data_IF_495517047358
#
_entry.id   IF_495517047358
#
_cell.length_a   1.000
_cell.length_b   1.000
_cell.length_c   1.000
_cell.angle_alpha   90.00
_cell.angle_beta   90.00
_cell.angle_gamma   90.00
#
_symmetry.space_group_name_H-M   'P 1'
#
loop_
_entity.id
_entity.type
_entity.pdbx_description
1 polymer ?
#
# COMPACT_ATOMS: atom_id res chain seq x y z
N UNK A 1 -12.67 11.30 5.87
CA UNK A 1 -13.95 11.04 6.64
C UNK A 1 -14.16 10.51 7.45
N UNK A 2 -13.13 9.71 8.21
CA UNK A 2 -13.15 8.87 9.68
C UNK A 2 -13.53 10.27 10.90
N UNK A 3 -13.15 11.59 10.45
CA UNK A 3 -13.66 12.46 11.43
C UNK A 3 -14.64 12.88 11.90
N UNK A 4 -15.21 13.11 10.71
CA UNK A 4 -17.14 13.41 10.84
C UNK A 4 -17.73 12.60 11.36
N UNK A 5 -17.24 11.60 11.35
CA UNK A 5 -18.69 10.14 12.41
C UNK A 5 -17.81 10.17 13.96
N UNK A 6 -16.16 10.36 13.81
CA UNK A 6 -16.19 10.53 15.36
C UNK A 6 -16.84 11.63 15.94
N UNK A 7 -16.46 13.10 15.52
CA UNK A 7 -17.48 14.41 15.96
C UNK A 7 -19.15 13.78 16.07
N UNK A 8 -19.11 13.19 15.10
CA UNK A 8 -21.20 13.06 15.36
C UNK A 8 -21.16 11.66 16.64
N UNK A 9 -20.34 10.73 16.82
CA UNK A 9 -20.13 9.78 18.04
C UNK A 9 -20.05 10.74 19.24
N UNK A 10 -19.31 11.74 19.38
CA UNK A 10 -18.93 12.19 20.33
C UNK A 10 -20.01 13.23 20.47
N UNK A 11 -20.90 13.78 19.89
CA UNK A 11 -21.51 14.41 20.20
C UNK A 11 -23.17 14.03 20.53
N UNK A 12 -23.35 12.39 19.95
CA UNK A 12 -24.37 11.36 20.50
C UNK A 12 -23.97 10.95 21.66
N UNK A 13 -22.63 10.63 22.18
CA UNK A 13 -22.69 10.32 23.65
C UNK A 13 -22.94 11.30 24.64
N UNK A 14 -22.26 12.42 24.23
CA UNK A 14 -22.61 13.64 25.05
C UNK A 14 -23.61 14.27 25.15
N UNK A 15 -24.71 13.75 24.64
CA UNK A 15 -25.90 14.07 24.55
C UNK A 15 -27.04 13.23 24.74
N UNK A 16 -26.22 11.64 25.02
CA UNK A 16 -27.00 10.78 25.78
C UNK A 16 -26.22 10.70 27.42
N UNK A 17 -25.43 11.20 27.78
CA UNK A 17 -24.99 11.71 28.95
C UNK A 17 -25.96 13.29 29.69
N UNK A 18 -25.91 14.34 29.02
CA UNK A 18 -26.91 15.07 28.89
C UNK A 18 -27.68 14.57 29.03
N UNK A 19 -28.93 14.14 28.32
CA UNK A 19 -30.57 13.23 28.40
C UNK A 19 -30.38 12.88 29.32
N UNK A 20 -29.83 11.48 29.95
CA UNK A 20 -29.68 11.00 31.37
C UNK A 20 -29.50 11.48 32.42
N UNK A 21 -28.89 12.90 32.43
CA UNK A 21 -28.92 13.83 33.43
C UNK A 21 -30.44 14.60 33.22
N UNK A 22 -30.94 15.10 31.95
CA UNK A 22 -31.95 15.40 31.89
C UNK A 22 -33.57 14.85 32.22
N UNK A 23 -33.60 13.86 32.21
CA UNK A 23 -34.75 12.77 32.13
C UNK A 23 -34.67 11.76 33.74
N UNK A 24 -33.62 12.22 34.14
CA UNK A 24 -33.58 12.10 36.11
C UNK A 24 -34.43 12.93 36.60
N UNK A 25 -35.49 13.47 35.83
CA UNK A 25 -35.74 15.15 36.96
C UNK A 25 -37.28 15.14 37.37
N UNK A 26 -38.18 14.56 36.30
CA UNK A 26 -39.69 14.09 35.93
C UNK A 26 -40.64 13.53 36.16
N UNK A 27 -40.03 12.30 37.35
CA UNK A 27 -41.12 11.39 38.37
C UNK A 27 -41.12 11.08 39.22
N UNK A 28 -40.49 12.03 40.10
CA UNK A 28 -41.40 12.44 41.43
C UNK A 28 -41.37 13.93 42.28
N UNK A 29 -42.74 13.80 42.76
CA UNK A 29 -43.28 14.87 43.22
C UNK A 29 -42.69 15.59 44.57
N UNK A 30 -42.17 16.70 44.13
CA UNK A 30 -41.22 18.15 44.85
C UNK A 30 -41.99 18.01 46.29
N UNK A 31 -41.06 17.39 47.21
CA UNK A 31 -41.78 18.00 48.88
C UNK A 31 -40.16 17.38 49.66
N UNK A 32 -39.43 17.37 48.69
CA UNK A 32 -37.39 17.54 50.13
C UNK A 32 -36.83 17.89 48.80
N UNK A 33 -36.73 18.91 48.64
CA UNK A 33 -34.93 19.42 48.01
C UNK A 33 -34.24 19.04 49.88
N UNK A 34 -33.69 18.00 49.89
CA UNK A 34 -32.81 17.43 50.54
C UNK A 34 -31.55 18.29 50.20
N UNK A 35 -31.12 19.08 51.45
CA UNK A 35 -29.98 20.07 50.95
C UNK A 35 -28.74 18.97 50.73
N UNK A 36 -28.81 18.61 49.35
CA UNK A 36 -27.62 17.81 49.22
C UNK A 36 -26.19 18.76 49.80
N UNK A 37 -25.54 17.94 50.70
CA UNK A 37 -24.39 18.49 51.09
C UNK A 37 -23.46 19.34 50.00
N UNK A 38 -23.16 20.17 50.44
CA UNK A 38 -21.98 20.72 49.06
C UNK A 38 -21.04 19.51 48.33
N UNK A 39 -20.57 18.51 49.59
CA UNK A 39 -19.55 17.83 49.33
C UNK A 39 -20.02 16.55 48.10
N UNK A 40 -21.12 16.25 47.98
CA UNK A 40 -21.89 15.26 46.78
C UNK A 40 -22.02 15.59 46.02
N UNK A 41 -22.55 17.31 45.62
CA UNK A 41 -22.68 18.24 44.34
C UNK A 41 -20.86 17.76 43.33
N UNK A 42 -20.03 18.54 44.18
CA UNK A 42 -18.37 18.25 44.31
C UNK A 42 -17.65 16.53 43.83
N UNK A 43 -18.42 15.57 44.79
CA UNK A 43 -17.64 14.31 43.76
C UNK A 43 -18.22 13.76 42.76
N UNK A 44 -19.97 14.36 42.55
CA UNK A 44 -20.07 13.61 40.77
C UNK A 44 -19.85 14.57 39.59
N UNK A 45 -19.40 15.86 39.73
CA UNK A 45 -18.92 16.36 39.12
C UNK A 45 -17.19 16.23 38.90
N UNK A 46 -16.61 15.60 39.79
CA UNK A 46 -15.43 15.13 39.99
C UNK A 46 -15.20 13.74 38.98
N UNK A 47 -16.51 12.82 38.89
CA UNK A 47 -16.27 11.89 38.76
C UNK A 47 -16.57 12.02 36.96
N UNK A 48 -17.57 12.69 36.53
CA UNK A 48 -17.56 13.03 35.00
C UNK A 48 -16.05 13.68 34.50
N UNK A 49 -15.69 14.98 35.35
CA UNK A 49 -14.29 15.30 34.34
C UNK A 49 -12.98 14.49 34.70
N UNK A 50 -13.04 13.57 35.55
CA UNK A 50 -12.26 12.30 35.34
C UNK A 50 -12.40 11.23 34.23
N UNK A 51 -13.96 11.23 33.74
CA UNK A 51 -13.93 10.23 32.94
C UNK A 51 -13.89 10.79 31.55
N UNK A 52 -14.25 12.25 31.56
CA UNK A 52 -13.72 12.52 30.21
C UNK A 52 -12.36 12.85 29.69
N UNK A 53 -11.42 13.29 30.95
CA UNK A 53 -10.35 13.59 30.86
C UNK A 53 -9.80 11.90 30.60
N UNK A 54 -9.54 10.68 30.65
CA UNK A 54 -9.41 9.37 30.64
C UNK A 54 -9.95 8.97 29.02
N UNK A 55 -11.04 9.23 28.45
CA UNK A 55 -11.50 9.88 26.69
C UNK A 55 -10.33 10.45 26.38
N UNK A 56 -9.97 11.85 26.99
CA UNK A 56 -9.69 12.30 25.57
C UNK A 56 -7.80 11.72 25.99
N UNK A 57 -7.88 11.31 27.22
CA UNK A 57 -6.19 10.76 26.71
C UNK A 57 -6.31 9.48 26.13
N UNK A 58 -7.09 8.61 25.61
CA UNK A 58 -7.21 7.11 24.77
C UNK A 58 -7.14 7.99 23.31
N UNK A 59 -8.02 9.08 23.11
CA UNK A 59 -7.87 9.80 21.77
C UNK A 59 -6.50 10.04 21.69
N UNK A 60 -5.98 10.97 22.53
CA UNK A 60 -4.64 11.18 22.04
C UNK A 60 -3.88 9.87 22.10
N UNK A 61 -3.45 9.43 22.73
CA UNK A 61 -2.82 8.25 22.58
C UNK A 61 -2.66 7.39 21.11
N UNK A 62 -4.47 6.92 20.50
CA UNK A 62 -4.59 6.55 19.57
C UNK A 62 -3.80 7.68 18.43
N UNK A 63 -3.74 8.67 18.30
CA UNK A 63 -3.41 9.66 17.04
C UNK A 63 -1.40 9.25 17.19
N UNK A 64 -1.00 9.24 18.29
CA UNK A 64 0.34 8.71 18.24
C UNK A 64 0.37 7.36 18.13
N UNK A 65 -0.34 6.40 18.22
CA UNK A 65 -0.10 5.08 17.92
C UNK A 65 -0.31 4.76 16.18
N UNK A 66 -1.50 5.94 15.39
CA UNK A 66 -1.41 5.57 14.42
C UNK A 66 -0.33 6.52 13.31
N UNK A 67 0.42 7.05 14.07
CA UNK A 67 1.92 7.85 13.44
C UNK A 67 2.62 7.31 13.35
N UNK A 68 3.05 6.27 14.55
CA UNK A 68 3.79 5.65 15.20
C UNK A 68 3.63 4.50 14.10
N UNK A 69 2.58 3.63 14.02
CA UNK A 69 2.18 2.39 12.85
C UNK A 69 2.71 3.10 10.91
N UNK A 70 2.45 4.00 10.66
CA UNK A 70 2.58 4.73 9.60
C UNK A 70 3.73 4.72 9.29
N UNK A 71 4.75 5.12 10.23
CA UNK A 71 6.29 5.58 9.99
C UNK A 71 6.97 4.07 10.01
N UNK A 72 6.39 2.92 10.88
CA UNK A 72 6.79 1.53 10.98
C UNK A 72 6.46 1.02 8.95
N UNK A 73 5.52 1.36 8.67
CA UNK A 73 4.55 1.00 7.40
C UNK A 73 5.40 1.32 6.59
N UNK A 74 6.30 2.88 6.83
CA UNK A 74 6.63 3.43 5.27
C UNK A 74 8.46 3.19 5.60
N UNK A 75 8.84 2.75 6.62
CA UNK A 75 9.99 1.93 6.82
C UNK A 75 10.17 0.35 6.25
N UNK A 76 9.38 -0.25 6.55
CA UNK A 76 9.17 -1.32 5.73
C UNK A 76 8.86 -1.32 4.16
N UNK A 77 8.17 -0.36 3.92
CA UNK A 77 8.28 -0.62 2.63
C UNK A 77 9.26 0.01 1.72
N UNK A 78 10.30 1.05 2.28
CA UNK A 78 11.46 0.86 1.78
C UNK A 78 12.25 0.17 1.85
N UNK A 79 12.58 -0.48 3.11
CA UNK A 79 13.50 -1.51 2.89
C UNK A 79 12.98 -2.63 1.72
N UNK A 80 11.51 -3.41 1.95
CA UNK A 80 11.16 -3.93 0.11
C UNK A 80 11.37 -3.41 -1.43
N UNK A 81 11.22 -2.66 -0.79
CA UNK A 81 11.89 -1.75 -2.40
C UNK A 81 13.30 -1.91 -2.14
N UNK A 82 13.63 -0.95 -1.27
CA UNK A 82 15.32 -1.85 -1.47
C UNK A 82 15.91 -3.27 -1.80
N UNK A 83 15.43 -4.04 -1.48
CA UNK A 83 15.64 -5.30 -2.01
C UNK A 83 15.40 -5.24 -3.23
N UNK A 84 13.92 -5.08 -3.63
CA UNK A 84 13.93 -5.56 -5.23
C UNK A 84 14.85 -4.93 -5.59
N UNK A 85 15.03 -3.59 -5.76
CA UNK A 85 16.30 -2.98 -6.13
C UNK A 85 17.52 -2.72 -6.51
N UNK A 86 17.82 -3.72 -5.47
CA UNK A 86 19.06 -4.00 -5.25
C UNK A 86 19.29 -5.74 -6.01
N UNK A 87 18.65 -5.98 -5.70
CA UNK A 87 18.23 -7.45 -6.13
C UNK A 87 18.87 -7.55 -7.46
N UNK A 88 20.37 -8.59 -8.28
CA UNK A 88 20.45 -8.52 -9.35
C UNK A 88 19.72 -8.72 -10.46
N UNK A 89 19.00 -10.20 -10.04
CA UNK A 89 17.93 -10.97 -11.07
C UNK A 89 16.85 -9.94 -10.97
N UNK A 90 16.32 -9.57 -10.12
CA UNK A 90 14.96 -8.33 -10.34
C UNK A 90 14.97 -7.42 -11.11
N UNK A 91 16.92 -6.75 -11.09
CA UNK A 91 16.96 -5.29 -11.38
C UNK A 91 17.43 -5.55 -12.99
N UNK A 92 17.59 -7.03 -13.43
CA UNK A 92 18.13 -7.68 -14.85
C UNK A 92 16.69 -7.65 -15.48
N UNK A 93 15.68 -8.24 -14.60
CA UNK A 93 14.25 -8.64 -15.62
C UNK A 93 13.80 -6.98 -15.53
N UNK A 94 13.45 -5.90 -14.71
CA UNK A 94 13.60 -4.62 -14.91
C UNK A 94 14.13 -4.20 -16.29
N UNK A 95 15.46 -4.29 -16.32
CA UNK A 95 16.60 -4.13 -17.35
C UNK A 95 15.34 -4.24 -18.97
N UNK A 96 15.54 -5.52 -18.54
CA UNK A 96 14.99 -6.04 -19.77
C UNK A 96 13.44 -5.32 -20.45
N UNK A 97 12.45 -4.98 -19.76
CA UNK A 97 11.40 -4.58 -19.77
C UNK A 97 11.96 -3.17 -19.96
N UNK A 98 12.49 -2.56 -19.96
CA UNK A 98 13.20 -1.08 -20.34
C UNK A 98 14.06 -1.18 -21.86
N UNK A 99 14.68 -1.86 -21.64
CA UNK A 99 15.64 -1.71 -23.05
C UNK A 99 16.10 -2.85 -24.05
N UNK A 100 15.95 -2.89 -25.09
CA UNK A 100 15.89 -3.93 -26.28
C UNK A 100 17.47 -4.14 -26.68
N UNK A 101 18.18 -5.39 -26.15
CA UNK A 101 19.20 -5.79 -27.49
C UNK A 101 20.43 -5.23 -25.96
N UNK A 102 20.32 -5.50 -24.76
CA UNK A 102 20.94 -5.39 -23.32
C UNK A 102 21.82 -6.61 -23.30
N UNK A 103 23.12 -6.25 -23.14
CA UNK A 103 24.24 -7.52 -22.42
C UNK A 103 23.99 -7.59 -21.42
N UNK A 104 23.85 -8.89 -20.49
CA UNK A 104 23.62 -9.40 -19.53
C UNK A 104 24.91 -10.68 -19.16
N UNK A 105 25.32 -10.64 -17.78
CA UNK A 105 26.53 -11.69 -17.15
C UNK A 105 25.51 -12.60 -16.69
N UNK A 106 25.91 -14.08 -17.41
CA UNK A 106 25.22 -14.56 -16.49
C UNK A 106 26.02 -16.01 -16.26
N UNK A 107 26.55 -15.91 -14.81
CA UNK A 107 27.48 -16.80 -14.62
C UNK A 107 29.17 -16.69 -15.64
N UNK A 108 29.63 -17.22 -16.53
CA UNK A 108 30.54 -17.22 -17.37
C UNK A 108 30.03 -16.33 -18.72
N UNK A 109 28.71 -16.18 -18.74
CA UNK A 109 28.32 -15.66 -20.22
C UNK A 109 27.55 -14.81 -20.89
N UNK A 110 28.10 -14.20 -21.41
CA UNK A 110 27.94 -12.58 -21.60
C UNK A 110 26.61 -13.00 -22.81
N UNK A 111 25.27 -12.57 -22.55
CA UNK A 111 24.13 -13.18 -23.09
C UNK A 111 23.67 -11.45 -23.89
N UNK A 112 23.07 -11.29 -25.13
CA UNK A 112 22.33 -10.15 -25.52
C UNK A 112 20.75 -10.61 -25.79
N UNK A 113 19.93 -9.90 -24.43
CA UNK A 113 19.14 -10.29 -24.62
C UNK A 113 17.58 -9.13 -25.50
N UNK A 114 16.73 -9.64 -26.57
CA UNK A 114 15.54 -8.55 -26.92
C UNK A 114 14.47 -9.04 -26.34
N UNK A 115 13.74 -8.47 -26.42
CA UNK A 115 12.37 -8.48 -26.00
C UNK A 115 11.42 -9.21 -26.91
N UNK A 116 11.52 -9.76 -27.91
CA UNK A 116 11.05 -10.99 -28.88
C UNK A 116 11.67 -12.10 -28.12
N UNK A 117 12.84 -12.46 -27.09
CA UNK A 117 13.47 -13.52 -26.76
C UNK A 117 12.65 -13.62 -25.03
N UNK A 118 11.94 -13.02 -24.86
CA UNK A 118 11.12 -13.15 -23.34
C UNK A 118 9.96 -14.12 -23.77
N UNK A 119 8.99 -14.02 -24.85
CA UNK A 119 8.20 -14.70 -25.03
C UNK A 119 8.41 -16.29 -25.12
N UNK A 120 9.61 -16.73 -25.85
CA UNK A 120 9.92 -18.25 -25.68
C UNK A 120 10.50 -18.52 -24.82
N UNK A 121 11.47 -17.30 -23.99
CA UNK A 121 11.51 -17.77 -22.52
C UNK A 121 10.76 -17.99 -21.28
N UNK A 122 9.54 -17.25 -21.57
CA UNK A 122 8.18 -17.40 -20.27
C UNK A 122 7.24 -18.01 -20.58
N UNK A 123 7.31 -19.16 -21.99
CA UNK A 123 6.20 -20.58 -21.85
C UNK A 123 6.38 -20.63 -20.72
N UNK A 124 4.90 -21.50 -20.41
CA UNK A 124 4.58 -22.58 -19.42
C UNK A 124 5.40 -23.76 -19.50
N UNK A 125 6.22 -24.56 -18.84
CA UNK A 125 6.95 -25.74 -18.97
C UNK A 125 6.22 -26.60 -18.91
N UNK A 126 6.56 -27.48 -20.37
CA UNK A 126 5.74 -28.89 -21.14
C UNK A 126 6.04 -30.15 -20.64
N UNK A 127 6.13 -31.26 -20.35
CA UNK A 127 7.35 -32.39 -20.85
C UNK A 127 8.64 -32.51 -21.80
N UNK A 128 8.16 -31.51 -22.57
CA UNK A 128 8.80 -31.56 -24.10
C UNK A 128 9.30 -30.61 -23.90
N UNK A 129 9.62 -29.05 -23.94
CA UNK A 129 10.52 -28.06 -23.58
C UNK A 129 11.51 -28.09 -22.78
N UNK A 130 12.38 -28.04 -23.58
CA UNK A 130 13.71 -27.86 -23.35
C UNK A 130 14.48 -26.12 -23.55
N UNK A 131 14.44 -25.63 -22.02
CA UNK A 131 14.85 -23.94 -22.34
C UNK A 131 16.89 -24.29 -22.34
N UNK A 132 16.85 -23.23 -22.93
CA UNK A 132 18.90 -22.43 -23.46
C UNK A 132 18.53 -22.08 -22.20
N UNK A 133 20.51 -22.06 -21.98
CA UNK A 133 20.74 -21.03 -20.91
C UNK A 133 20.01 -19.43 -20.81
N UNK A 134 20.11 -18.78 -22.44
CA UNK A 134 19.83 -17.57 -22.13
C UNK A 134 18.30 -17.33 -21.81
N UNK A 135 17.57 -18.61 -22.36
CA UNK A 135 16.03 -18.40 -21.68
C UNK A 135 15.86 -18.83 -19.95
N UNK A 136 16.78 -19.69 -19.65
CA UNK A 136 17.00 -20.32 -18.20
C UNK A 136 17.49 -19.15 -17.63
N UNK A 137 18.21 -17.63 -17.66
CA UNK A 137 18.58 -16.77 -17.21
C UNK A 137 16.94 -15.74 -17.15
N UNK A 138 16.84 -15.22 -18.38
CA UNK A 138 15.33 -14.42 -18.49
C UNK A 138 14.50 -15.20 -17.66
N UNK A 139 14.09 -16.43 -17.50
CA UNK A 139 12.95 -17.15 -16.37
C UNK A 139 13.70 -16.88 -14.97
N UNK A 140 14.97 -17.04 -14.32
CA UNK A 140 15.07 -16.68 -12.93
C UNK A 140 14.94 -15.54 -13.12
N UNK A 141 15.58 -14.46 -13.70
CA UNK A 141 14.84 -12.96 -13.50
C UNK A 141 13.72 -12.66 -13.23
N UNK A 142 12.89 -12.79 -14.59
CA UNK A 142 11.36 -12.74 -14.02
C UNK A 142 10.22 -13.30 -12.33
N UNK A 143 11.46 -15.11 -12.54
CA UNK A 143 10.79 -15.56 -11.03
C UNK A 143 10.75 -14.69 -9.92
N UNK A 144 12.35 -14.14 -9.77
CA UNK A 144 12.62 -13.21 -8.55
C UNK A 144 12.07 -12.08 -8.59
N UNK A 145 12.09 -11.31 -9.83
CA UNK A 145 11.32 -10.09 -9.85
C UNK A 145 9.32 -10.48 -9.37
N UNK A 146 8.81 -11.48 -9.80
CA UNK A 146 7.50 -11.76 -9.50
C UNK A 146 7.49 -12.59 -8.26
N UNK A 147 8.63 -12.76 -7.78
CA UNK A 147 8.59 -13.33 -5.96
C UNK A 147 8.46 -11.98 -4.83
N UNK A 148 9.28 -11.14 -5.04
CA UNK A 148 9.30 -9.59 -4.98
C UNK A 148 7.56 -9.33 -5.10
N UNK A 149 7.79 -9.10 -5.66
CA UNK A 149 6.01 -8.78 -6.80
C UNK A 149 4.66 -8.84 -5.35
N UNK A 150 4.61 -10.80 -5.57
CA UNK A 150 3.81 -11.66 -4.52
C UNK A 150 4.47 -10.96 -2.94
N UNK A 151 5.51 -11.00 -2.60
CA UNK A 151 5.82 -10.33 -1.33
C UNK A 151 5.10 -9.26 -1.36
N UNK A 152 5.13 -8.14 -1.85
CA UNK A 152 4.77 -6.86 -1.59
C UNK A 152 3.01 -6.92 -1.36
N UNK A 153 2.41 -7.75 -2.57
CA UNK A 153 1.30 -7.63 -2.44
C UNK A 153 0.55 -8.52 -1.11
N UNK A 154 1.38 -9.43 -0.53
CA UNK A 154 0.92 -10.13 0.74
C UNK A 154 1.25 -9.11 2.08
N UNK A 155 2.28 -8.55 1.99
CA UNK A 155 2.14 -7.10 2.91
C UNK A 155 1.69 -6.57 2.94
N UNK A 156 1.28 -6.10 1.89
CA UNK A 156 0.04 -4.98 1.53
C UNK A 156 -1.70 -5.59 2.15
N UNK A 157 -1.54 -6.62 1.85
CA UNK A 157 -2.96 -7.50 2.18
C UNK A 157 -2.83 -7.66 3.46
N UNK A 158 -2.04 -7.88 4.43
CA UNK A 158 -1.86 -7.95 6.22
C UNK A 158 -1.72 -6.12 6.72
N UNK A 159 -1.69 -5.70 5.86
CA UNK A 159 -1.46 -3.80 6.30
C UNK A 159 0.08 -3.38 6.59
N UNK A 160 0.57 -4.39 6.74
CA UNK A 160 2.13 -4.27 7.13
C UNK A 160 2.89 -2.91 6.33
N UNK A 161 2.39 -2.89 5.06
CA UNK A 161 3.33 -1.70 4.23
C UNK A 161 1.39 -1.17 3.61
N UNK A 162 1.52 0.09 3.26
CA UNK A 162 0.71 0.97 2.74
C UNK A 162 0.81 1.43 0.88
N UNK A 163 -0.22 0.86 0.34
CA UNK A 163 -0.25 0.51 -0.60
C UNK A 163 0.45 1.88 -1.56
N UNK A 164 0.00 3.27 -1.04
CA UNK A 164 0.82 4.60 -1.95
C UNK A 164 2.26 4.29 -1.67
N UNK A 165 2.91 4.00 -0.67
CA UNK A 165 4.59 3.85 -0.59
C UNK A 165 5.08 3.25 -1.41
N UNK A 166 4.49 1.96 -2.60
CA UNK A 166 4.65 1.23 -3.35
C UNK A 166 4.28 1.34 -4.54
N UNK A 167 3.97 2.03 -4.65
CA UNK A 167 2.81 2.49 -5.90
C UNK A 167 3.64 3.43 -7.18
N UNK A 168 3.96 4.59 -6.74
CA UNK A 168 5.01 5.12 -7.56
C UNK A 168 6.07 4.40 -8.18
N UNK A 169 6.82 4.12 -7.60
CA UNK A 169 8.32 3.12 -7.78
C UNK A 169 7.81 2.37 -8.88
N UNK A 170 6.77 1.43 -8.46
CA UNK A 170 6.54 0.10 -9.29
C UNK A 170 5.82 0.03 -10.42
N UNK A 171 4.73 1.27 -10.76
CA UNK A 171 3.58 1.37 -11.18
C UNK A 171 4.20 1.46 -12.54
N UNK A 172 5.36 2.02 -13.09
CA UNK A 172 6.11 1.80 -14.37
C UNK A 172 6.23 0.74 -14.89
N UNK A 173 6.77 -0.20 -14.36
CA UNK A 173 7.19 -1.79 -14.71
C UNK A 173 5.67 -2.38 -14.14
N UNK A 174 5.25 -2.31 -13.82
CA UNK A 174 3.54 -2.51 -14.06
C UNK A 174 2.69 -2.94 -15.22
N UNK A 175 2.96 -1.52 -15.82
CA UNK A 175 2.09 -0.93 -16.45
C UNK A 175 2.82 -1.71 -17.47
N UNK A 176 4.27 -2.19 -17.89
CA UNK A 176 5.19 -2.58 -19.22
C UNK A 176 4.75 -3.76 -19.19
N UNK A 177 5.07 -4.66 -18.12
CA UNK A 177 3.94 -5.99 -18.16
C UNK A 177 2.81 -6.29 -18.53
N UNK A 178 1.80 -5.84 -18.14
CA UNK A 178 0.80 -5.71 -18.60
C UNK A 178 0.29 -4.95 -19.60
N UNK A 179 1.41 -4.69 -20.28
CA UNK A 179 1.19 -4.45 -21.96
C UNK A 179 1.85 -5.26 -22.84
N UNK A 180 2.09 -6.52 -21.79
CA UNK A 180 2.48 -7.82 -23.21
C UNK A 180 2.08 -8.92 -22.13
N UNK A 181 0.76 -9.07 -21.38
CA UNK A 181 -0.06 -9.68 -20.92
C UNK A 181 0.03 -11.50 -21.58
N UNK A 182 -0.44 -11.20 -22.96
CA UNK A 182 0.13 -12.78 -23.51
C UNK A 182 1.18 -13.29 -23.59
N UNK A 183 2.34 -12.54 -22.91
CA UNK A 183 3.94 -13.18 -22.78
C UNK A 183 3.76 -13.79 -20.75
N UNK A 184 3.03 -12.57 -20.93
CA UNK A 184 3.53 -12.67 -19.29
C UNK A 184 2.34 -13.49 -17.73
N UNK A 185 0.81 -13.47 -18.59
CA UNK A 185 -0.18 -14.08 -17.84
C UNK A 185 -0.16 -15.59 -17.56
N UNK A 186 0.68 -16.48 -18.51
CA UNK A 186 0.45 -17.70 -18.96
C UNK A 186 1.45 -18.11 -17.73
N UNK A 187 2.23 -17.43 -17.40
CA UNK A 187 3.94 -17.84 -16.75
C UNK A 187 2.63 -17.72 -15.06
N UNK A 188 2.16 -16.48 -14.86
CA UNK A 188 1.95 -16.14 -13.57
C UNK A 188 1.05 -16.42 -13.05
N UNK A 189 -0.07 -17.37 -13.83
CA UNK A 189 -0.77 -18.09 -13.50
C UNK A 189 -0.65 -19.88 -13.08
N UNK A 190 0.33 -20.14 -14.13
CA UNK A 190 0.96 -21.43 -13.56
C UNK A 190 1.73 -21.82 -13.01
N UNK A 191 2.53 -20.64 -12.55
CA UNK A 191 3.70 -20.48 -11.43
C UNK A 191 3.24 -20.15 -9.77
N UNK A 192 1.72 -20.37 -10.24
CA UNK A 192 0.76 -19.05 -8.40
C UNK A 192 1.09 -17.96 -8.37
N UNK A 193 1.59 -17.10 -9.16
CA UNK A 193 1.75 -15.98 -8.93
C UNK A 193 0.18 -14.93 -9.00
N UNK A 194 -0.63 -15.09 -8.61
CA UNK A 194 -1.91 -14.62 -8.77
C UNK A 194 -2.18 -13.62 -7.90
N UNK A 195 -1.51 -13.42 -6.84
CA UNK A 195 -1.01 -12.05 -6.12
C UNK A 195 -0.45 -11.26 -7.14
N UNK A 196 0.73 -11.69 -7.44
CA UNK A 196 1.75 -10.73 -7.65
C UNK A 196 1.11 -10.51 -9.22
N UNK A 197 0.31 -11.33 -10.04
CA UNK A 197 -0.57 -10.37 -10.98
C UNK A 197 -1.85 -9.65 -10.74
N UNK A 198 -2.07 -9.56 -9.65
CA UNK A 198 -3.11 -8.56 -9.26
C UNK A 198 -2.59 -7.37 -8.75
N UNK A 199 -1.58 -7.39 -8.16
CA UNK A 199 -0.59 -5.59 -7.81
C UNK A 199 -0.52 -5.21 -9.10
N UNK A 200 0.50 -6.02 -9.88
CA UNK A 200 0.42 -5.52 -11.39
C UNK A 200 -0.50 -4.69 -11.92
N UNK A 201 -1.79 -5.41 -12.36
CA UNK A 201 -2.71 -5.12 -13.09
C UNK A 201 -3.63 -3.93 -12.29
N UNK A 202 -3.66 -3.86 -11.18
CA UNK A 202 -4.23 -2.74 -10.24
C UNK A 202 -3.31 -1.55 -10.04
N UNK A 203 -1.46 -1.57 -10.44
CA UNK A 203 -0.81 -0.73 -10.65
C UNK A 203 -0.95 -0.08 -12.26
N UNK A 204 -1.17 -0.87 -13.28
CA UNK A 204 -1.04 -0.39 -14.62
C UNK A 204 -1.87 0.08 -14.96
N UNK A 205 -3.22 -0.36 -14.25
CA UNK A 205 -5.00 0.43 -14.25
C UNK A 205 -4.73 2.15 -13.98
N UNK A 206 -4.25 2.71 -12.89
CA UNK A 206 -3.52 3.31 -12.33
C UNK A 206 -2.76 4.38 -13.28
N UNK A 207 -1.67 3.80 -14.26
CA UNK A 207 -0.67 4.44 -15.02
C UNK A 207 -0.98 4.78 -16.57
N UNK A 208 -1.47 6.47 -16.42
CA UNK A 208 -2.02 7.22 -17.15
C UNK A 208 -0.67 8.06 -17.79
N UNK A 209 -0.11 7.80 -18.38
CA UNK A 209 1.45 8.37 -19.20
C UNK A 209 0.88 10.23 -18.98
N UNK A 210 -0.04 10.47 -19.60
CA UNK A 210 -0.62 11.85 -19.85
C UNK A 210 -0.98 12.53 -18.36
N UNK A 211 -1.66 11.79 -18.07
CA UNK A 211 -1.75 12.48 -16.57
C UNK A 211 -0.39 12.81 -16.04
N UNK A 212 0.54 12.11 -15.98
CA UNK A 212 1.85 12.38 -15.01
C UNK A 212 2.45 13.37 -16.30
N UNK A 213 2.79 13.15 -17.26
CA UNK A 213 2.80 14.58 -18.05
C UNK A 213 2.22 16.21 -17.70
N UNK A 214 1.41 16.39 -17.59
CA UNK A 214 0.22 16.97 -17.36
C UNK A 214 0.59 17.86 -15.87
N UNK A 215 1.08 16.65 -14.44
CA UNK A 215 1.75 17.59 -13.42
C UNK A 215 3.05 17.65 -13.79
N UNK A 216 3.79 17.71 -14.45
CA UNK A 216 4.85 18.34 -14.72
C UNK A 216 5.10 19.48 -14.86
N UNK A 217 5.49 20.63 -14.02
CA UNK A 217 5.96 22.34 -14.11
C UNK A 217 5.83 22.25 -15.93
N UNK A 218 5.05 23.52 -16.25
CA UNK A 218 5.17 24.09 -17.13
C UNK A 218 6.54 24.34 -17.77
N UNK A 219 7.37 24.52 -17.34
CA UNK A 219 9.04 24.63 -17.36
C UNK A 219 9.73 23.44 -17.87
N UNK A 220 8.91 21.85 -17.46
CA UNK A 220 9.60 21.12 -18.48
C UNK A 220 8.52 20.18 -19.14
N UNK A 221 7.44 21.10 -19.47
CA UNK A 221 6.56 20.89 -20.43
C UNK A 221 6.86 21.49 -21.82
N UNK A 222 7.59 22.32 -21.86
CA UNK A 222 8.18 23.30 -22.96
C UNK A 222 9.75 22.21 -23.62
N UNK A 223 9.06 21.53 -25.06
CA UNK A 223 10.24 20.88 -25.88
C UNK A 223 11.11 21.84 -26.20
N UNK A 224 12.20 21.02 -26.14
CA UNK A 224 13.88 21.94 -26.26
C UNK A 224 13.95 22.00 -27.95
N UNK A 225 13.91 23.36 -27.93
CA UNK A 225 13.76 23.77 -29.45
C UNK A 225 15.02 23.53 -29.79
N UNK A 226 14.64 22.68 -30.80
CA UNK A 226 15.96 21.58 -31.71
C UNK A 226 16.82 22.88 -32.10
N UNK A 227 17.84 22.50 -31.40
CA UNK A 227 19.15 23.48 -32.04
C UNK A 227 20.08 22.11 -32.63
#
# INVERSE_FOLDING_TARGET
MATKHIESALISILAMVVAEFTLADDRTPISSFRKLDLNDQITSVAAILGVLITVFGVFRGLGEARRANRLRQAAVAKEVLRDLFTDPLGRSAMQMLDWDGRTFQAGSNSLTIHGKDLKPALVVHSNTTKFDVQQQYIRDCFENLFDHLLMIEHLISIENIHYDDIRIPIQYYAAKISKYSRTFDPFLFEYGYAKAHRLIYRLAKEFDPLQQISKLPQALQAEPNDR
#
